data_IF_444917385756
#
_entry.id   IF_444917385756
#
_cell.length_a   1.000
_cell.length_b   1.000
_cell.length_c   1.000
_cell.angle_alpha   90.00
_cell.angle_beta   90.00
_cell.angle_gamma   90.00
#
_symmetry.space_group_name_H-M   'P 1'
#
loop_
_entity.id
_entity.type
_entity.pdbx_description
1 polymer ?
#
# COMPACT_ATOMS: atom_id res chain seq x y z
N UNK A 1 -13.37 -11.70 -13.04
CA UNK A 1 -12.36 -10.87 -12.76
C UNK A 1 -11.19 -10.40 -13.13
N UNK A 2 -10.24 -9.81 -13.50
CA UNK A 2 -8.98 -9.80 -13.91
C UNK A 2 -8.10 -9.74 -13.10
N UNK A 3 -6.87 -10.57 -12.85
CA UNK A 3 -5.50 -10.38 -12.59
C UNK A 3 -4.81 -9.16 -12.89
N UNK A 4 -4.15 -8.64 -11.97
CA UNK A 4 -3.67 -7.10 -12.76
C UNK A 4 -2.48 -7.44 -13.59
N UNK A 5 -1.69 -8.56 -13.63
CA UNK A 5 -1.20 -8.82 -15.24
C UNK A 5 -2.06 -9.34 -16.26
N UNK A 6 -3.31 -9.69 -15.80
CA UNK A 6 -4.20 -10.11 -17.43
C UNK A 6 -4.98 -8.45 -17.56
N UNK A 7 -5.32 -7.68 -16.45
CA UNK A 7 -5.27 -6.00 -16.88
C UNK A 7 -4.05 -5.39 -17.81
N UNK A 8 -2.81 -5.66 -17.07
CA UNK A 8 -1.76 -4.71 -18.02
C UNK A 8 -1.90 -4.98 -19.54
N UNK A 9 -1.73 -6.61 -20.20
CA UNK A 9 -1.98 -7.04 -21.51
C UNK A 9 -3.13 -6.44 -22.08
N UNK A 10 -4.79 -6.66 -21.43
CA UNK A 10 -5.29 -6.01 -21.92
C UNK A 10 -5.42 -4.21 -21.89
N UNK A 11 -4.68 -3.40 -21.15
CA UNK A 11 -4.30 -2.33 -21.23
C UNK A 11 -3.25 -2.41 -22.56
N UNK A 12 -2.14 -2.85 -22.38
CA UNK A 12 -1.43 -2.53 -23.59
C UNK A 12 -1.98 -3.21 -24.67
N UNK A 13 -2.82 -3.66 -25.19
CA UNK A 13 -3.74 -3.53 -25.72
C UNK A 13 -4.48 -2.44 -27.00
N UNK A 14 -5.10 -1.42 -25.74
CA UNK A 14 -5.32 -0.54 -25.81
C UNK A 14 -4.29 1.08 -26.16
N UNK A 15 -2.94 0.80 -25.65
CA UNK A 15 -2.36 1.52 -25.43
C UNK A 15 -1.37 1.28 -27.02
N UNK A 16 -0.31 0.55 -27.36
CA UNK A 16 -0.15 0.63 -28.50
C UNK A 16 -0.07 1.12 -29.41
N UNK A 17 -1.66 1.08 -29.90
CA UNK A 17 -2.61 1.36 -30.94
C UNK A 17 -1.82 2.63 -31.01
N UNK A 18 -2.45 3.54 -29.78
CA UNK A 18 -2.74 4.75 -29.49
C UNK A 18 -0.88 5.22 -29.80
N UNK A 19 0.16 4.60 -28.90
CA UNK A 19 1.47 5.16 -29.49
C UNK A 19 1.64 4.72 -30.77
N UNK A 20 1.12 4.41 -32.04
CA UNK A 20 1.75 4.29 -33.07
C UNK A 20 0.79 5.26 -33.86
N UNK A 21 -0.01 5.92 -33.26
CA UNK A 21 -0.94 7.38 -33.33
C UNK A 21 -0.31 8.47 -32.78
N UNK A 22 1.10 8.16 -32.54
CA UNK A 22 1.41 9.31 -31.65
C UNK A 22 1.11 10.25 -30.27
N UNK A 23 0.26 9.18 -29.80
CA UNK A 23 -0.20 9.39 -28.05
C UNK A 23 0.93 9.40 -27.47
N UNK A 24 1.10 10.06 -26.22
CA UNK A 24 2.20 9.83 -25.26
C UNK A 24 3.31 10.13 -26.11
N UNK A 25 3.73 11.29 -27.08
CA UNK A 25 4.99 11.64 -27.77
C UNK A 25 5.59 12.75 -26.61
N UNK A 26 6.79 12.22 -26.54
CA UNK A 26 7.50 13.29 -25.67
C UNK A 26 7.76 12.43 -24.18
N UNK A 27 7.29 11.52 -23.89
CA UNK A 27 7.14 10.86 -22.63
C UNK A 27 8.60 10.48 -22.92
N UNK A 28 9.51 10.22 -21.70
CA UNK A 28 10.56 9.40 -21.73
C UNK A 28 10.35 8.38 -20.80
N UNK A 29 9.00 7.36 -21.02
CA UNK A 29 8.72 6.14 -20.63
C UNK A 29 8.54 5.30 -21.38
N UNK A 30 9.18 4.21 -20.53
CA UNK A 30 8.86 2.90 -21.63
C UNK A 30 7.48 2.60 -21.57
N UNK A 31 6.82 1.82 -22.56
CA UNK A 31 5.03 1.82 -22.74
C UNK A 31 4.98 0.68 -21.47
N UNK A 32 5.64 -0.29 -20.94
CA UNK A 32 4.77 -0.54 -20.13
C UNK A 32 5.50 0.33 -18.72
N UNK A 33 5.79 1.19 -18.31
CA UNK A 33 5.37 1.97 -17.13
C UNK A 33 4.37 2.64 -17.42
N UNK A 34 3.77 3.47 -18.91
CA UNK A 34 2.37 4.03 -19.26
C UNK A 34 1.41 2.80 -19.05
N UNK A 35 1.18 2.01 -19.53
CA UNK A 35 0.62 0.82 -19.05
C UNK A 35 0.18 1.32 -17.53
N UNK A 36 1.23 0.51 -16.78
CA UNK A 36 1.60 0.47 -15.22
C UNK A 36 0.66 1.75 -14.45
N UNK A 37 0.94 3.18 -15.23
CA UNK A 37 1.01 4.17 -14.09
C UNK A 37 -0.93 3.96 -14.66
N UNK A 38 -1.19 3.92 -15.85
CA UNK A 38 -3.12 4.13 -16.55
C UNK A 38 -3.78 3.31 -15.43
N UNK A 39 -3.10 1.88 -15.03
CA UNK A 39 -3.84 0.84 -14.47
C UNK A 39 -3.73 1.31 -12.60
N UNK A 40 -3.10 2.02 -12.35
CA UNK A 40 -2.45 2.60 -11.17
C UNK A 40 -3.32 3.64 -10.41
N UNK A 41 -3.43 4.47 -11.42
CA UNK A 41 -4.10 5.82 -11.71
C UNK A 41 -5.75 5.51 -11.49
N UNK A 42 -5.73 4.36 -12.51
CA UNK A 42 -7.16 3.93 -12.02
C UNK A 42 -7.86 3.35 -11.09
N UNK A 43 -7.36 2.24 -10.46
CA UNK A 43 -7.08 1.73 -9.24
C UNK A 43 -6.98 3.12 -8.46
N UNK A 44 -6.32 3.59 -8.08
CA UNK A 44 -6.73 5.09 -6.93
C UNK A 44 -7.91 5.98 -7.17
N UNK A 45 -8.13 6.45 -8.40
CA UNK A 45 -9.51 7.04 -8.74
C UNK A 45 -10.28 6.09 -7.69
N UNK A 46 -10.34 4.85 -8.12
CA UNK A 46 -11.67 4.15 -7.87
C UNK A 46 -11.67 3.98 -6.49
N UNK A 47 -10.41 3.57 -5.32
CA UNK A 47 -10.25 3.39 -3.86
C UNK A 47 -9.77 5.22 -3.47
N UNK A 48 -10.28 5.83 -3.96
CA UNK A 48 -10.63 7.64 -3.47
C UNK A 48 -12.37 7.54 -3.90
N UNK A 49 -12.98 6.38 -4.07
CA UNK A 49 -14.00 6.88 -4.68
C UNK A 49 -14.47 8.08 -5.73
N UNK A 50 -13.92 8.46 -6.57
CA UNK A 50 -13.54 9.20 -7.70
C UNK A 50 -14.10 8.49 -8.63
N UNK A 51 -14.97 8.55 -9.77
CA UNK A 51 -15.22 8.34 -11.10
C UNK A 51 -13.80 8.50 -11.65
N UNK A 52 -13.81 8.08 -12.86
CA UNK A 52 -13.09 8.62 -14.13
C UNK A 52 -12.62 9.97 -14.24
N UNK A 53 -14.43 10.57 -15.06
CA UNK A 53 -14.03 12.05 -15.17
C UNK A 53 -13.80 13.07 -14.14
N UNK A 54 -14.18 11.82 -13.17
CA UNK A 54 -13.45 13.22 -11.64
C UNK A 54 -12.28 13.31 -11.53
N UNK A 55 -11.57 11.98 -11.50
CA UNK A 55 -10.13 11.96 -11.31
C UNK A 55 -9.17 12.80 -12.74
N UNK A 56 -9.82 12.81 -13.27
CA UNK A 56 -9.45 13.63 -14.96
C UNK A 56 -9.54 14.70 -14.73
N UNK A 57 -10.36 15.36 -14.57
CA UNK A 57 -10.86 16.63 -13.86
C UNK A 57 -10.38 17.39 -12.88
N UNK A 58 -10.05 16.60 -11.54
CA UNK A 58 -8.96 17.19 -11.17
C UNK A 58 -7.37 16.88 -10.92
N UNK A 59 -7.20 15.84 -12.10
CA UNK A 59 -5.84 16.07 -12.33
C UNK A 59 -5.15 17.16 -13.05
N UNK A 60 -6.43 17.52 -14.72
CA UNK A 60 -6.44 18.70 -15.04
C UNK A 60 -6.50 19.79 -14.19
N UNK A 61 -6.86 20.16 -13.26
CA UNK A 61 -6.90 21.19 -12.58
C UNK A 61 -5.91 21.71 -11.30
N UNK A 62 -5.27 20.19 -11.75
CA UNK A 62 -4.03 20.37 -10.11
C UNK A 62 -2.58 20.04 -11.33
N UNK A 63 -2.72 20.35 -12.19
CA UNK A 63 -1.49 20.01 -13.29
C UNK A 63 -0.84 21.21 -13.01
N UNK A 64 0.40 21.39 -12.59
CA UNK A 64 1.83 22.19 -12.26
C UNK A 64 3.02 22.18 -12.81
N UNK A 65 2.90 20.98 -13.79
CA UNK A 65 3.77 20.72 -15.22
C UNK A 65 3.87 22.17 -16.10
N UNK A 66 4.50 21.53 -17.04
CA UNK A 66 4.98 22.37 -18.61
C UNK A 66 3.46 21.93 -19.31
N UNK A 67 2.75 23.51 -19.21
CA UNK A 67 1.97 23.24 -20.04
C UNK A 67 1.46 23.13 -21.31
N UNK A 68 3.01 22.56 -22.04
CA UNK A 68 3.06 22.02 -23.59
C UNK A 68 2.55 20.74 -23.15
N UNK A 69 2.94 19.77 -21.98
CA UNK A 69 2.55 18.55 -21.89
C UNK A 69 1.54 17.96 -21.14
N UNK A 70 0.38 19.03 -21.38
CA UNK A 70 -0.79 19.07 -20.54
C UNK A 70 -1.79 17.95 -21.47
N UNK A 71 -1.49 18.27 -22.91
CA UNK A 71 -1.95 16.72 -23.57
C UNK A 71 -1.56 15.45 -23.61
N UNK A 72 -1.08 14.94 -22.78
CA UNK A 72 -0.65 13.32 -22.05
C UNK A 72 -1.66 12.67 -21.20
N UNK A 73 -2.12 14.29 -20.49
CA UNK A 73 -3.53 14.17 -19.60
C UNK A 73 -4.94 13.35 -20.47
N UNK A 74 -5.15 14.36 -21.46
CA UNK A 74 -5.91 13.69 -22.60
C UNK A 74 -5.62 12.19 -23.28
N UNK A 75 -4.36 11.93 -23.66
CA UNK A 75 -3.98 11.05 -24.26
C UNK A 75 -4.08 9.51 -22.99
N UNK A 76 -3.94 9.76 -22.23
CA UNK A 76 -4.00 9.02 -20.63
C UNK A 76 -5.58 8.69 -19.86
N UNK A 77 -6.41 9.62 -20.65
CA UNK A 77 -7.82 9.70 -20.65
C UNK A 77 -8.58 8.88 -21.33
N UNK A 78 -8.16 9.29 -22.91
CA UNK A 78 -8.20 8.28 -23.78
C UNK A 78 -8.28 6.68 -23.43
N UNK A 79 -6.67 6.59 -23.44
CA UNK A 79 -6.55 5.18 -23.15
C UNK A 79 -7.49 4.31 -21.87
N UNK A 80 -7.74 5.36 -21.00
CA UNK A 80 -8.00 4.72 -19.84
C UNK A 80 -9.70 4.50 -19.78
N UNK A 81 -10.35 5.38 -20.66
CA UNK A 81 -11.89 5.64 -21.01
C UNK A 81 -11.97 4.11 -22.18
N UNK A 82 -11.05 4.01 -23.14
CA UNK A 82 -10.82 2.48 -24.20
C UNK A 82 -10.69 1.12 -23.38
N UNK A 83 -9.70 1.65 -22.34
CA UNK A 83 -9.26 0.08 -21.35
C UNK A 83 -10.52 -0.39 -20.92
N UNK A 84 -11.56 0.94 -20.70
CA UNK A 84 -13.15 0.48 -19.48
C UNK A 84 -14.38 -0.25 -20.40
N UNK A 85 -14.57 0.75 -21.67
CA UNK A 85 -14.94 0.04 -22.71
C UNK A 85 -15.11 -1.53 -23.25
N UNK A 86 -13.74 -1.92 -23.45
CA UNK A 86 -13.51 -3.18 -23.78
C UNK A 86 -13.59 -3.80 -22.91
N UNK A 87 -13.41 -3.85 -21.34
CA UNK A 87 -13.73 -4.33 -20.26
C UNK A 87 -14.63 -4.52 -20.06
N UNK A 88 -15.38 -3.29 -20.11
CA UNK A 88 -17.18 -3.79 -19.76
C UNK A 88 -18.04 -4.28 -21.02
N UNK A 89 -17.74 -4.56 -22.21
CA UNK A 89 -18.44 -4.77 -23.40
C UNK A 89 -17.89 -6.74 -23.56
N UNK A 90 -16.63 -6.90 -22.70
CA UNK A 90 -16.35 -8.79 -23.15
C UNK A 90 -17.14 -8.94 -20.82
N UNK A 91 -17.25 -8.57 -20.26
CA UNK A 91 -17.82 -8.44 -18.77
C UNK A 91 -16.43 -8.88 -18.29
N UNK A 92 -15.77 -8.29 -18.00
CA UNK A 92 -14.20 -7.86 -17.10
C UNK A 92 -14.20 -7.24 -16.72
N UNK A 93 -13.73 -7.39 -15.01
CA UNK A 93 -13.66 -6.43 -13.97
C UNK A 93 -12.26 -6.30 -13.56
N UNK A 94 -11.73 -5.52 -14.00
CA UNK A 94 -10.38 -5.56 -12.92
C UNK A 94 -10.52 -4.64 -11.92
N UNK A 95 -9.67 -4.16 -10.62
CA UNK A 95 -9.67 -3.81 -9.53
C UNK A 95 -10.70 -2.59 -9.28
N UNK A 96 -9.94 -1.25 -10.73
CA UNK A 96 -10.56 -0.04 -10.15
C UNK A 96 -12.37 -0.27 -11.15
N UNK A 97 -12.29 -1.49 -11.85
CA UNK A 97 -13.83 -1.87 -12.63
C UNK A 97 -14.82 -2.33 -11.35
N UNK A 98 -14.20 -3.15 -10.11
CA UNK A 98 -14.71 -3.66 -9.33
C UNK A 98 -15.62 -2.73 -8.12
N UNK A 99 -14.07 -1.87 -7.91
CA UNK A 99 -15.02 -0.76 -7.18
C UNK A 99 -15.85 -0.04 -7.34
N UNK A 100 -15.67 0.37 -8.48
CA UNK A 100 -16.91 1.55 -9.03
C UNK A 100 -18.42 0.41 -9.15
N UNK A 101 -18.55 -0.69 -10.17
CA UNK A 101 -19.81 -1.31 -10.37
C UNK A 101 -20.13 -2.15 -8.72
N UNK A 102 -19.18 -2.25 -8.04
CA UNK A 102 -20.09 -2.85 -6.48
C UNK A 102 -20.16 -1.41 -5.84
N UNK A 103 -19.88 -0.56 -5.60
CA UNK A 103 -20.02 1.19 -4.85
C UNK A 103 -21.60 1.56 -5.98
N UNK A 104 -21.50 1.77 -7.02
CA UNK A 104 -22.44 2.03 -7.90
C UNK A 104 -23.66 1.25 -8.43
N UNK A 105 -23.34 -0.23 -8.84
CA UNK A 105 -24.24 -0.73 -9.06
C UNK A 105 -25.19 -1.69 -7.79
N UNK A 106 -24.22 -2.71 -6.85
CA UNK A 106 -24.58 -3.81 -5.89
C UNK A 106 -24.93 -2.93 -5.00
N UNK A 107 -24.26 -2.37 -4.18
CA UNK A 107 -24.51 -1.67 -2.94
C UNK A 107 -25.94 -0.47 -2.73
N UNK A 108 -26.37 0.49 -3.91
CA UNK A 108 -27.32 0.87 -4.14
C UNK A 108 -28.65 -0.02 -4.88
N UNK A 109 -28.24 -1.05 -5.21
CA UNK A 109 -29.82 -2.42 -5.03
C UNK A 109 -30.22 -2.49 -4.10
N UNK A 110 -31.71 -2.51 -4.27
CA UNK A 110 -32.77 -2.57 -3.04
C UNK A 110 -32.30 -3.99 -2.58
N UNK A 111 -32.29 -4.88 -3.08
CA UNK A 111 -31.88 -6.24 -2.60
C UNK A 111 -30.47 -6.56 -1.82
N UNK A 112 -29.41 -6.01 -2.60
CA UNK A 112 -28.06 -6.53 -1.27
C UNK A 112 -28.53 -5.20 -0.22
N UNK A 113 -29.64 -4.14 -0.03
CA UNK A 113 -29.79 -3.41 1.85
C UNK A 113 -30.77 -4.57 2.44
N UNK A 114 -31.95 -5.27 1.65
CA UNK A 114 -32.62 -6.46 2.01
C UNK A 114 -31.65 -7.31 2.62
N UNK A 115 -30.82 -8.10 1.56
CA UNK A 115 -29.43 -9.31 1.99
C UNK A 115 -29.13 -8.41 3.77
N UNK A 116 -28.93 -7.76 3.20
CA UNK A 116 -27.84 -7.31 4.35
C UNK A 116 -28.27 -7.20 5.63
N UNK A 117 -29.27 -6.90 5.82
CA UNK A 117 -30.32 -6.33 7.13
C UNK A 117 -31.03 -7.58 7.53
N UNK A 118 -31.17 -8.62 6.47
CA UNK A 118 -31.77 -10.07 6.91
C UNK A 118 -30.28 -11.03 7.70
N UNK A 119 -29.17 -10.88 7.14
CA UNK A 119 -28.21 -11.42 7.54
C UNK A 119 -27.62 -10.84 8.79
N UNK A 120 -26.90 -9.88 8.90
CA UNK A 120 -26.10 -9.00 9.09
C UNK A 120 -26.66 -7.97 10.50
N UNK A 121 -26.75 -8.10 11.72
CA UNK A 121 -26.96 -7.98 12.85
C UNK A 121 -26.58 -6.53 13.21
N UNK A 122 -25.20 -6.86 13.25
CA UNK A 122 -23.89 -6.55 13.63
C UNK A 122 -23.12 -6.03 12.34
N UNK A 123 -22.19 -4.69 12.85
CA UNK A 123 -20.84 -4.46 11.77
C UNK A 123 -19.68 -4.54 13.02
N UNK A 124 -18.88 -5.06 12.85
CA UNK A 124 -17.57 -4.91 13.40
C UNK A 124 -17.08 -4.19 12.30
N UNK A 125 -15.75 -3.23 12.51
CA UNK A 125 -14.83 -2.73 11.58
C UNK A 125 -13.64 -2.10 11.98
N UNK A 126 -12.16 -2.97 11.95
CA UNK A 126 -10.61 -3.18 12.18
C UNK A 126 -10.37 -2.03 11.73
N UNK A 127 -9.17 -0.95 11.95
CA UNK A 127 -8.60 -0.16 11.38
C UNK A 127 -8.88 0.79 10.33
N UNK A 128 -10.19 1.16 10.45
CA UNK A 128 -10.66 2.01 9.79
C UNK A 128 -9.71 2.94 9.19
N UNK A 129 -8.76 3.29 9.76
CA UNK A 129 -7.76 4.79 9.53
C UNK A 129 -6.77 3.68 8.43
N UNK A 130 -6.57 2.42 7.98
CA UNK A 130 -6.22 1.66 7.02
C UNK A 130 -7.10 1.77 5.63
N UNK A 131 -8.36 2.47 6.09
CA UNK A 131 -9.49 1.58 4.97
C UNK A 131 -9.38 2.76 3.81
N UNK A 132 -9.56 2.78 2.40
CA UNK A 132 -9.60 3.42 1.84
C UNK A 132 -11.08 4.78 1.78
N UNK A 133 -11.00 5.46 0.70
CA UNK A 133 -12.46 6.44 1.00
C UNK A 133 -13.25 5.55 0.70
N UNK A 134 -13.00 4.75 -0.31
CA UNK A 134 -14.56 3.57 -1.28
C UNK A 134 -14.66 2.74 0.35
N UNK A 135 -13.70 2.42 0.57
CA UNK A 135 -14.37 1.37 1.76
C UNK A 135 -14.88 2.21 3.07
N UNK A 136 -14.50 2.98 3.36
CA UNK A 136 -14.78 4.09 4.26
C UNK A 136 -16.41 4.41 4.27
N UNK A 137 -16.51 4.80 3.16
CA UNK A 137 -17.87 5.28 2.36
C UNK A 137 -18.83 4.02 2.46
N UNK A 138 -18.77 3.02 2.31
CA UNK A 138 -19.42 1.44 2.24
C UNK A 138 -19.73 1.50 3.39
N UNK A 139 -18.69 1.12 4.62
CA UNK A 139 -18.92 1.46 6.14
C UNK A 139 -19.80 2.28 6.15
N UNK A 140 -19.70 3.49 6.09
CA UNK A 140 -20.48 4.61 6.63
C UNK A 140 -21.90 4.58 6.00
N UNK A 141 -22.46 4.02 4.88
CA UNK A 141 -23.51 3.30 3.96
C UNK A 141 -23.86 2.36 4.91
N UNK A 142 -23.58 1.40 5.55
CA UNK A 142 -23.81 0.28 6.59
C UNK A 142 -24.36 0.17 7.65
N UNK A 143 -23.96 1.83 8.56
CA UNK A 143 -24.13 1.77 9.57
C UNK A 143 -25.38 1.73 9.89
N UNK A 144 -26.33 2.54 9.37
CA UNK A 144 -28.26 2.57 9.43
C UNK A 144 -28.80 1.16 8.70
N UNK A 145 -27.57 -0.06 8.40
CA UNK A 145 -28.68 -1.04 8.10
C UNK A 145 -28.61 -2.02 9.18
N UNK A 146 -27.76 -1.80 10.50
CA UNK A 146 -27.23 -2.34 11.06
C UNK A 146 -27.94 -1.81 12.77
N UNK A 147 -28.23 -3.21 13.58
CA UNK A 147 -28.71 -2.75 14.93
C UNK A 147 -27.53 -1.92 15.95
N UNK A 148 -26.06 -2.49 15.79
CA UNK A 148 -25.33 -1.77 16.22
C UNK A 148 -24.18 -2.14 15.15
N UNK A 149 -23.20 -0.96 15.44
CA UNK A 149 -22.04 -0.85 14.82
C UNK A 149 -20.83 -0.33 15.44
N UNK A 150 -19.62 -1.17 15.75
CA UNK A 150 -18.50 -1.00 16.33
C UNK A 150 -17.26 -0.74 15.42
N UNK A 151 -16.61 0.34 15.74
CA UNK A 151 -15.41 0.48 14.63
C UNK A 151 -14.01 1.30 15.63
N UNK A 152 -13.32 0.37 14.95
CA UNK A 152 -11.88 0.69 16.21
C UNK A 152 -11.04 1.39 15.21
N UNK A 153 -10.36 2.27 15.54
CA UNK A 153 -9.45 3.13 15.03
C UNK A 153 -7.76 3.37 15.56
N UNK A 154 -6.88 3.35 15.22
CA UNK A 154 -5.81 3.67 15.55
C UNK A 154 -5.30 5.14 15.67
N UNK A 155 -5.26 5.74 16.52
CA UNK A 155 -4.81 7.26 16.37
C UNK A 155 -3.55 7.47 15.60
N UNK A 156 -2.67 8.18 14.52
CA UNK A 156 -1.40 8.33 14.37
C UNK A 156 -1.07 6.84 13.58
N UNK A 157 -2.11 6.22 12.80
CA UNK A 157 -2.51 4.96 11.78
C UNK A 157 -2.52 5.63 10.57
N UNK A 158 -2.59 4.72 10.25
CA UNK A 158 -2.82 4.69 8.80
C UNK A 158 -1.64 4.83 7.40
N UNK A 159 -0.68 3.80 7.86
CA UNK A 159 0.46 4.52 6.83
C UNK A 159 0.98 3.95 5.63
N UNK A 160 -0.35 2.76 5.28
CA UNK A 160 -0.91 2.29 4.17
C UNK A 160 -1.02 3.56 2.94
N UNK A 161 -0.89 4.57 3.07
CA UNK A 161 -1.32 5.67 2.15
C UNK A 161 -0.85 5.57 0.56
N UNK A 162 -0.32 4.78 0.31
CA UNK A 162 0.35 4.14 -1.49
C UNK A 162 -0.86 3.34 -1.52
N UNK A 163 -1.47 2.51 -0.65
CA UNK A 163 -2.99 2.08 -1.15
C UNK A 163 -4.06 2.64 -0.85
N UNK A 164 -3.82 4.12 -0.71
CA UNK A 164 -5.25 5.02 -0.37
C UNK A 164 -5.67 4.63 0.98
N UNK A 165 -5.02 4.37 2.04
CA UNK A 165 -5.31 4.61 3.45
C UNK A 165 -6.19 6.00 3.49
N UNK A 166 -6.67 6.28 4.28
CA UNK A 166 -7.54 7.59 4.27
C UNK A 166 -7.60 7.65 6.12
N UNK A 167 -6.67 8.05 6.87
CA UNK A 167 -6.96 8.43 8.40
C UNK A 167 -7.86 9.28 9.01
N UNK A 168 -7.86 10.93 7.76
CA UNK A 168 -8.48 11.81 8.16
C UNK A 168 -9.81 11.72 7.93
N UNK A 169 -10.34 10.55 6.90
CA UNK A 169 -11.69 10.50 6.78
C UNK A 169 -12.40 9.84 7.95
N UNK A 170 -11.14 8.68 8.62
CA UNK A 170 -11.40 7.49 9.44
C UNK A 170 -11.78 8.62 10.72
N UNK A 171 -11.21 9.79 10.99
CA UNK A 171 -11.37 10.85 12.21
C UNK A 171 -12.63 11.56 11.84
N UNK A 172 -12.68 11.77 10.73
CA UNK A 172 -13.76 12.68 10.18
C UNK A 172 -15.54 11.96 11.16
N UNK A 173 -15.29 10.20 10.25
CA UNK A 173 -16.30 9.39 10.87
C UNK A 173 -16.61 9.43 12.69
N UNK A 174 -15.75 9.80 13.17
CA UNK A 174 -15.33 9.20 14.40
C UNK A 174 -16.41 10.16 15.26
N UNK A 175 -16.97 11.85 14.17
CA UNK A 175 -18.20 12.58 15.01
C UNK A 175 -19.29 11.78 14.67
N UNK A 176 -19.80 10.63 14.16
CA UNK A 176 -21.26 9.93 13.39
C UNK A 176 -20.98 8.62 14.83
N UNK A 177 -21.20 8.75 16.08
CA UNK A 177 -21.13 7.86 16.59
C UNK A 177 -21.49 7.90 18.11
N UNK A 178 -21.87 7.52 18.20
CA UNK A 178 -22.86 7.83 19.68
C UNK A 178 -21.68 8.05 21.20
N UNK A 179 -20.84 6.72 20.88
CA UNK A 179 -20.34 6.47 22.14
C UNK A 179 -18.50 6.24 21.49
N UNK A 180 -18.28 7.01 21.98
CA UNK A 180 -16.54 6.89 21.64
C UNK A 180 -15.82 6.33 23.09
N UNK A 181 -14.92 5.69 22.68
CA UNK A 181 -13.90 5.27 24.41
C UNK A 181 -12.82 5.39 23.54
N UNK A 182 -11.89 6.03 24.03
CA UNK A 182 -10.23 6.24 23.68
C UNK A 182 -9.68 5.33 25.01
N UNK A 183 -8.96 4.41 24.05
CA UNK A 183 -7.85 3.60 25.04
C UNK A 183 -6.34 4.38 24.69
N UNK A 184 -6.27 4.82 25.62
CA UNK A 184 -4.43 5.45 26.13
C UNK A 184 -3.37 4.40 26.61
N UNK A 185 -3.78 3.59 27.11
CA UNK A 185 -2.89 2.66 27.30
C UNK A 185 -2.44 1.24 26.04
N UNK A 186 -1.28 1.47 26.03
CA UNK A 186 -1.53 -0.33 25.37
C UNK A 186 -1.27 -1.88 26.27
N UNK A 187 -1.85 -2.20 25.68
CA UNK A 187 -2.05 -3.79 26.37
C UNK A 187 -0.54 -4.59 25.37
N UNK A 188 -0.09 -4.31 24.45
CA UNK A 188 1.29 -4.89 23.34
C UNK A 188 2.32 -4.67 23.41
N UNK A 189 2.95 -3.19 23.25
CA UNK A 189 3.63 -2.58 23.76
C UNK A 189 4.25 -2.17 25.01
N UNK A 190 5.39 -2.97 25.23
CA UNK A 190 5.89 -1.99 26.78
C UNK A 190 6.07 -0.60 26.93
N UNK A 191 5.58 -0.16 28.35
CA UNK A 191 5.56 1.56 28.57
C UNK A 191 6.71 2.11 27.74
N UNK A 192 8.00 1.79 27.95
CA UNK A 192 9.55 2.11 26.72
C UNK A 192 9.12 2.31 25.72
N UNK A 193 8.69 1.12 24.93
CA UNK A 193 8.53 1.49 23.79
C UNK A 193 7.61 2.46 23.28
N UNK A 194 6.30 2.43 23.61
CA UNK A 194 5.53 3.19 23.33
C UNK A 194 6.16 4.74 23.43
N UNK A 195 6.88 5.18 24.83
CA UNK A 195 7.45 6.33 25.40
C UNK A 195 8.37 6.59 23.97
N UNK A 196 9.42 5.89 23.56
CA UNK A 196 9.86 6.46 22.36
C UNK A 196 9.66 6.41 21.34
N UNK A 197 8.65 6.07 21.14
CA UNK A 197 7.51 6.04 19.34
C UNK A 197 6.88 7.40 19.66
N UNK A 198 6.32 7.92 20.83
CA UNK A 198 6.01 9.19 21.14
C UNK A 198 7.02 10.40 20.87
N UNK A 199 8.43 9.86 21.84
CA UNK A 199 9.37 10.76 21.57
C UNK A 199 9.92 11.43 20.01
N UNK A 200 9.57 10.17 19.43
CA UNK A 200 10.21 9.88 17.66
C UNK A 200 8.92 10.94 17.23
N UNK A 201 7.77 10.54 17.12
CA UNK A 201 6.70 11.25 16.39
C UNK A 201 6.85 12.77 16.66
N UNK A 202 6.90 13.11 18.15
CA UNK A 202 6.84 14.70 18.17
C UNK A 202 7.95 14.90 17.68
N UNK A 203 9.27 14.44 17.56
CA UNK A 203 10.71 15.33 16.59
C UNK A 203 10.18 15.53 15.42
N UNK A 204 9.56 14.44 14.85
CA UNK A 204 9.17 14.16 13.57
C UNK A 204 7.96 15.16 12.86
N UNK A 205 6.90 15.42 14.14
CA UNK A 205 5.81 15.89 13.20
C UNK A 205 5.36 16.88 14.19
N UNK A 206 6.23 17.39 15.54
CA UNK A 206 6.08 18.98 16.16
C UNK A 206 4.66 18.31 16.66
N UNK A 207 4.41 17.11 17.54
CA UNK A 207 3.43 16.62 17.88
C UNK A 207 3.49 17.09 19.78
N UNK A 208 2.70 16.78 20.31
CA UNK A 208 3.06 17.20 22.20
C UNK A 208 2.29 15.34 22.76
N UNK A 209 2.42 14.69 22.27
CA UNK A 209 2.15 13.19 23.04
C UNK A 209 2.84 13.32 23.98
N UNK A 210 2.61 12.37 25.06
CA UNK A 210 2.80 11.99 26.43
C UNK A 210 4.38 11.41 26.47
N UNK A 211 5.56 11.50 26.83
CA UNK A 211 6.33 11.03 26.89
C UNK A 211 7.65 10.93 28.73
N UNK A 212 6.21 11.18 29.32
CA UNK A 212 6.60 10.97 30.85
C UNK A 212 6.21 9.48 31.29
N UNK A 213 7.06 8.75 31.83
CA UNK A 213 7.20 6.90 32.80
C UNK A 213 8.26 6.56 32.14
N UNK A 214 8.30 5.01 32.15
CA UNK A 214 9.62 4.78 32.36
C UNK A 214 10.67 5.07 31.09
N UNK A 215 11.80 5.04 31.71
CA UNK A 215 13.12 5.49 30.41
C UNK A 215 13.16 4.14 29.54
N UNK A 216 12.81 4.78 28.12
CA UNK A 216 13.22 3.87 27.34
C UNK A 216 15.15 3.36 27.20
N UNK A 217 15.25 2.03 27.39
CA UNK A 217 16.23 1.54 27.16
C UNK A 217 16.84 1.78 26.13
N UNK A 218 17.42 2.31 25.57
CA UNK A 218 18.35 2.85 23.96
C UNK A 218 19.36 2.37 24.36
N UNK A 219 20.22 1.58 24.06
CA UNK A 219 20.86 0.83 24.41
C UNK A 219 22.38 1.67 22.87
N UNK A 220 21.90 2.09 22.00
CA UNK A 220 22.44 2.85 21.32
C UNK A 220 21.99 3.69 19.89
N UNK A 221 23.00 4.41 19.25
CA UNK A 221 22.79 4.37 17.89
C UNK A 221 23.89 4.20 16.55
N UNK A 222 23.63 3.03 16.22
CA UNK A 222 24.29 2.48 15.03
C UNK A 222 24.29 3.01 13.76
N UNK A 223 25.64 3.69 13.33
CA UNK A 223 25.48 4.63 12.16
C UNK A 223 26.31 4.42 11.20
N UNK A 224 26.25 4.98 9.97
CA UNK A 224 27.39 4.34 8.83
C UNK A 224 27.05 5.63 7.71
N UNK A 225 28.29 6.28 6.91
CA UNK A 225 28.20 6.77 5.72
C UNK A 225 27.44 6.18 4.69
N UNK A 226 27.16 4.96 5.00
CA UNK A 226 26.76 3.84 3.60
C UNK A 226 26.06 2.93 4.35
N UNK A 227 25.69 2.20 3.74
CA UNK A 227 24.41 1.17 4.06
C UNK A 227 24.90 -0.22 4.89
N UNK A 228 26.23 -0.59 4.25
CA UNK A 228 26.99 -1.68 4.42
C UNK A 228 27.94 -1.05 5.56
N UNK A 229 28.04 0.33 5.69
CA UNK A 229 28.91 0.42 7.14
C UNK A 229 28.12 -0.01 8.13
N UNK A 230 26.76 0.69 7.90
CA UNK A 230 26.07 0.70 9.05
C UNK A 230 25.49 -0.75 9.65
N UNK A 231 25.20 -1.73 8.19
CA UNK A 231 25.00 -2.74 8.61
C UNK A 231 26.66 -3.87 9.25
N UNK A 232 27.54 -3.58 8.91
CA UNK A 232 28.67 -3.93 9.56
C UNK A 232 29.65 -3.54 11.07
N UNK A 233 28.28 -2.35 11.30
CA UNK A 233 28.72 -1.55 12.65
C UNK A 233 27.26 -2.24 13.29
N UNK A 234 26.40 -3.03 12.96
CA UNK A 234 25.76 -3.45 13.86
C UNK A 234 25.40 -4.75 14.24
N UNK A 235 26.47 -5.48 13.39
CA UNK A 235 26.90 -7.24 13.71
C UNK A 235 27.42 -6.98 14.95
N UNK A 236 28.56 -6.36 15.32
CA UNK A 236 29.32 -6.14 16.35
C UNK A 236 28.53 -6.03 18.18
N UNK A 237 27.66 -5.44 17.63
CA UNK A 237 26.50 -4.87 18.50
C UNK A 237 25.32 -6.08 18.88
N UNK A 238 25.13 -6.71 18.27
CA UNK A 238 24.27 -8.02 18.25
C UNK A 238 24.74 -9.27 18.40
N UNK A 239 26.07 -9.00 18.19
CA UNK A 239 27.13 -10.27 18.91
C UNK A 239 27.22 -10.25 20.13
N UNK A 240 27.44 -9.28 20.50
CA UNK A 240 27.66 -8.48 22.29
C UNK A 240 26.24 -8.64 23.05
N UNK A 241 25.29 -7.99 22.61
CA UNK A 241 23.87 -8.93 22.94
C UNK A 241 24.06 -10.28 23.18
N UNK A 242 23.82 -11.32 22.47
CA UNK A 242 23.48 -11.96 22.64
C UNK A 242 24.96 -13.30 23.40
N UNK A 243 25.87 -13.24 22.99
CA UNK A 243 26.99 -13.59 23.88
C UNK A 243 27.51 -13.44 24.81
N UNK A 244 27.77 -11.81 25.08
CA UNK A 244 28.11 -11.25 26.66
C UNK A 244 26.93 -11.08 27.21
N UNK A 245 25.89 -10.14 27.03
CA UNK A 245 25.04 -10.09 27.51
C UNK A 245 23.58 -11.13 27.81
N UNK A 246 23.78 -11.84 26.95
CA UNK A 246 23.23 -13.66 27.59
C UNK A 246 21.61 -13.19 26.68
N UNK A 247 21.43 -11.93 25.56
CA UNK A 247 20.37 -11.88 25.16
C UNK A 247 19.86 -12.95 24.12
N UNK A 248 18.93 -14.04 24.43
CA UNK A 248 18.50 -14.75 23.49
C UNK A 248 18.30 -14.43 21.93
N UNK A 249 18.87 -14.97 20.89
CA UNK A 249 18.72 -14.18 19.62
C UNK A 249 17.53 -14.47 19.01
N UNK A 250 16.51 -15.57 19.39
CA UNK A 250 15.21 -15.31 19.12
C UNK A 250 14.19 -14.40 19.42
N UNK A 251 14.63 -13.41 20.52
CA UNK A 251 14.31 -12.21 21.42
C UNK A 251 14.70 -11.37 20.47
N UNK A 252 15.45 -11.05 19.78
CA UNK A 252 15.98 -9.89 18.35
C UNK A 252 15.46 -9.88 17.45
N UNK A 253 14.94 -8.96 17.21
CA UNK A 253 13.95 -8.68 15.64
C UNK A 253 14.63 -7.12 15.66
N UNK A 254 15.12 -7.79 14.24
CA UNK A 254 15.78 -6.68 13.21
C UNK A 254 14.89 -6.21 11.93
N UNK A 255 13.92 -5.00 12.35
CA UNK A 255 13.15 -4.59 11.35
C UNK A 255 13.55 -3.20 10.61
N UNK A 256 13.03 -3.49 9.30
CA UNK A 256 13.60 -2.10 8.45
C UNK A 256 12.56 -1.91 7.09
N UNK A 257 12.12 -1.05 6.99
CA UNK A 257 11.25 -0.63 5.79
C UNK A 257 10.86 -1.36 4.51
N UNK A 258 12.00 -1.59 4.35
CA UNK A 258 11.88 -2.27 2.64
C UNK A 258 13.15 -2.95 2.70
N UNK A 259 13.43 -4.59 2.42
CA UNK A 259 14.06 -5.26 2.35
C UNK A 259 14.57 -6.07 1.19
N UNK A 260 15.24 -4.90 0.28
CA UNK A 260 15.66 -5.21 -0.83
C UNK A 260 16.49 -6.58 -0.89
N UNK A 261 17.19 -6.64 -2.26
CA UNK A 261 18.26 -7.83 -2.69
C UNK A 261 19.84 -7.42 -2.38
N UNK A 262 20.33 -6.67 -1.74
CA UNK A 262 21.20 -5.73 -1.85
C UNK A 262 21.09 -6.17 -0.28
N UNK A 263 20.15 -5.38 1.00
CA UNK A 263 20.48 -5.46 2.01
C UNK A 263 20.13 -6.51 2.46
N UNK A 264 19.64 -7.84 2.06
CA UNK A 264 19.08 -9.16 2.52
C UNK A 264 20.16 -9.34 2.39
N UNK A 265 21.47 -9.34 1.23
CA UNK A 265 22.35 -9.81 1.43
C UNK A 265 23.62 -9.87 2.36
N UNK A 266 23.90 -7.86 2.63
CA UNK A 266 24.38 -7.52 3.28
C UNK A 266 24.46 -8.36 4.76
N UNK A 267 23.12 -8.14 5.53
CA UNK A 267 22.60 -8.67 6.64
C UNK A 267 22.75 -9.87 7.06
N UNK A 268 22.25 -11.04 5.92
CA UNK A 268 22.66 -12.22 6.21
C UNK A 268 24.19 -12.40 5.83
N UNK A 269 24.88 -11.75 5.63
CA UNK A 269 26.30 -12.24 5.15
C UNK A 269 26.99 -12.00 6.64
N UNK A 270 27.06 -10.67 7.23
CA UNK A 270 27.14 -9.79 8.19
C UNK A 270 27.18 -10.42 9.41
N UNK A 271 25.46 -11.60 9.68
CA UNK A 271 24.82 -11.78 10.16
C UNK A 271 25.91 -13.25 10.53
N UNK A 272 26.31 -13.90 9.42
CA UNK A 272 26.61 -15.27 9.81
C UNK A 272 28.25 -15.05 9.70
N UNK A 273 28.80 -14.65 9.33
CA UNK A 273 29.93 -13.82 9.63
C UNK A 273 30.78 -13.47 11.15
N UNK A 274 29.81 -13.08 11.99
CA UNK A 274 29.42 -12.75 13.22
C UNK A 274 29.05 -14.26 14.39
N UNK A 275 28.75 -15.24 13.95
CA UNK A 275 28.11 -16.59 14.10
C UNK A 275 26.53 -16.31 14.69
N UNK A 276 26.00 -15.47 14.48
CA UNK A 276 24.41 -15.49 14.86
C UNK A 276 23.87 -15.88 14.18
N UNK A 277 22.97 -16.88 14.56
CA UNK A 277 21.59 -17.45 14.06
C UNK A 277 20.37 -16.82 13.54
N UNK A 278 20.01 -16.62 12.26
CA UNK A 278 18.91 -15.59 11.65
C UNK A 278 17.76 -16.53 10.98
N UNK A 279 16.69 -15.78 11.29
CA UNK A 279 15.76 -15.90 10.24
C UNK A 279 14.93 -15.41 9.39
N UNK A 280 14.51 -15.24 8.48
CA UNK A 280 13.99 -14.23 7.25
C UNK A 280 12.36 -14.27 7.48
N UNK A 281 11.55 -13.32 8.06
CA UNK A 281 9.97 -14.22 7.91
C UNK A 281 9.30 -13.58 7.09
N UNK A 282 10.37 -12.89 5.57
CA UNK A 282 9.31 -13.20 4.20
C UNK A 282 10.34 -13.25 3.18
N UNK A 283 10.51 -14.59 2.91
CA UNK A 283 10.96 -14.71 1.64
C UNK A 283 10.36 -14.27 0.29
N UNK A 284 10.60 -13.24 -0.26
CA UNK A 284 10.14 -12.41 -1.37
C UNK A 284 11.33 -13.18 -2.17
N UNK A 285 11.22 -13.85 -2.99
CA UNK A 285 12.17 -14.27 -3.81
C UNK A 285 10.67 -14.27 -5.14
N UNK A 286 11.52 -12.99 -5.75
CA UNK A 286 10.28 -12.85 -7.35
C UNK A 286 9.80 -14.28 -8.01
N UNK A 287 9.42 -14.71 -8.25
CA UNK A 287 9.36 -16.07 -9.32
C UNK A 287 10.15 -15.48 -10.51
N UNK A 288 10.83 -14.43 -10.75
CA UNK A 288 11.16 -13.77 -11.85
C UNK A 288 12.75 -14.49 -11.73
N UNK A 289 13.35 -14.52 -10.33
CA UNK A 289 14.88 -14.51 -9.81
C UNK A 289 15.15 -16.00 -9.47
N UNK A 290 13.86 -16.79 -9.66
CA UNK A 290 14.07 -18.29 -9.32
C UNK A 290 14.39 -18.48 -10.81
N UNK A 291 15.99 -20.09 -10.68
CA UNK A 291 16.77 -20.23 -11.25
C UNK A 291 15.59 -20.74 -13.03
N UNK A 292 14.64 -21.56 -12.53
CA UNK A 292 13.89 -22.10 -13.55
C UNK A 292 12.70 -21.64 -14.34
N UNK A 293 12.47 -20.36 -13.35
CA UNK A 293 11.74 -19.56 -14.38
C UNK A 293 12.59 -18.55 -14.95
N UNK A 294 13.82 -18.27 -15.23
CA UNK A 294 14.47 -17.29 -15.19
C UNK A 294 14.84 -18.14 -17.07
N UNK A 295 14.93 -19.41 -16.73
CA UNK A 295 15.18 -20.50 -17.92
C UNK A 295 14.03 -20.70 -18.81
N UNK A 296 13.03 -20.56 -18.37
CA UNK A 296 11.52 -20.41 -18.81
C UNK A 296 11.32 -19.22 -19.97
N UNK A 297 11.74 -18.26 -19.06
CA UNK A 297 11.62 -16.70 -20.07
C UNK A 297 12.48 -16.71 -21.13
N UNK A 298 13.98 -17.35 -20.94
CA UNK A 298 14.69 -17.00 -21.75
C UNK A 298 14.14 -17.44 -22.72
N UNK A 299 13.76 -18.91 -22.86
CA UNK A 299 13.03 -19.81 -23.98
C UNK A 299 12.01 -19.24 -24.91
N UNK A 300 11.16 -18.71 -23.75
CA UNK A 300 9.86 -18.05 -24.41
C UNK A 300 10.25 -16.33 -25.33
N UNK A 301 11.06 -15.88 -24.65
CA UNK A 301 12.07 -14.58 -25.16
C UNK A 301 12.60 -15.04 -26.47
N UNK A 302 13.49 -15.63 -26.03
CA UNK A 302 14.31 -16.32 -27.71
C UNK A 302 13.05 -17.00 -28.84
N UNK A 303 11.35 -17.70 -28.33
CA UNK A 303 10.77 -18.22 -29.15
C UNK A 303 9.72 -17.21 -29.76
N UNK A 304 9.92 -15.79 -28.93
CA UNK A 304 9.09 -14.76 -29.52
C UNK A 304 9.76 -13.12 -29.12
N UNK A 305 10.59 -12.80 -30.36
CA UNK A 305 11.92 -11.52 -30.05
C UNK A 305 11.24 -10.36 -30.19
N UNK A 306 9.78 -10.60 -30.42
CA UNK A 306 9.27 -9.44 -30.34
C UNK A 306 8.68 -8.67 -29.57
N UNK A 307 8.69 -9.53 -28.33
CA UNK A 307 7.83 -9.57 -27.02
C UNK A 307 8.88 -8.26 -25.62
#
# INVERSE_FOLDING_TARGET
>A
FLSYDLAQVLMWRVVNPLLAQGAFANLRLRPQQIVSQLLDTLNRAALNALSLEEAVARQSRTWAGDPERRFHLDDAATAARAFRRQCLANSLLDLSLTVEVFDTQLVRHPEFHRYFRERYRHLIVDNLEEQTPAGQNFVAGLMGETQTTAVAADAGGGYKRFLAADPHGAEAMRLSFDRIFDFTESFVAPPEVSRLANQVENFLLNTHLPTEGAEARLLGVVGGRYRREMVNNLAPVLHALVYNDGVAARDIAIVVPYMDGALRYMLTQALAEAGLPYRLLRRRTSPREEPRVRAWLTWLALAHPDW
#
